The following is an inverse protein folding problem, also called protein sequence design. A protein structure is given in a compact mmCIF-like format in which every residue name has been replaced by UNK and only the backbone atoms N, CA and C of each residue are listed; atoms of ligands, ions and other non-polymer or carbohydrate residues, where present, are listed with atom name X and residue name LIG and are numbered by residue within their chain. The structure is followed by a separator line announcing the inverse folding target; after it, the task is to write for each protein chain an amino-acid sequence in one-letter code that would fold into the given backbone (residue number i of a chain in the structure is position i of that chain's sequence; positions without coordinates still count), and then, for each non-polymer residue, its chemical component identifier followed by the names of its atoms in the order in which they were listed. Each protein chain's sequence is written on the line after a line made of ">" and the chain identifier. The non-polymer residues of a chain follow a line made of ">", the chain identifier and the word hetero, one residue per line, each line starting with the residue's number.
data_IF_401308816906
#
_entry.id   IF_401308816906
#
_cell.length_a   1.000
_cell.length_b   1.000
_cell.length_c   1.000
_cell.angle_alpha   90.00
_cell.angle_beta   90.00
_cell.angle_gamma   90.00
#
_symmetry.space_group_name_H-M   'P 1'
#
loop_
_entity.id
_entity.type
_entity.pdbx_description
1 polymer ?
#
# COMPACT_ATOMS: atom_id res chain seq x y z
N UNK A 1 22.95 -1.48 -2.25
CA UNK A 1 22.24 -0.74 -2.90
C UNK A 1 22.11 0.18 -2.29
N UNK A 2 22.54 1.60 -3.23
CA UNK A 2 21.82 2.57 -2.74
C UNK A 2 20.66 3.42 -3.02
N UNK A 3 19.60 3.91 -2.44
CA UNK A 3 18.70 4.48 -2.44
C UNK A 3 18.04 4.65 -3.70
N UNK A 4 19.15 5.67 -3.94
CA UNK A 4 18.62 6.27 -5.79
C UNK A 4 19.00 4.95 -7.41
N UNK A 5 20.02 4.31 -6.39
CA UNK A 5 19.76 2.80 -7.64
C UNK A 5 18.45 2.56 -7.75
N UNK A 6 18.08 1.73 -6.64
CA UNK A 6 17.02 1.61 -6.13
C UNK A 6 15.78 1.99 -6.61
N UNK A 7 15.34 3.01 -6.74
CA UNK A 7 14.28 3.83 -7.47
C UNK A 7 14.68 4.14 -9.17
N UNK A 8 15.92 4.15 -9.45
CA UNK A 8 16.12 3.99 -10.93
C UNK A 8 15.62 2.70 -11.71
N UNK A 9 15.91 1.16 -10.84
CA UNK A 9 15.43 -0.05 -10.72
C UNK A 9 13.91 -0.02 -11.24
N UNK A 10 13.20 0.44 -10.15
CA UNK A 10 11.71 0.39 -9.72
C UNK A 10 11.37 1.18 -11.06
N UNK A 11 11.63 1.99 -11.70
CA UNK A 11 11.26 2.88 -12.88
C UNK A 11 11.39 2.42 -13.75
N UNK A 12 12.64 1.79 -14.22
CA UNK A 12 13.05 1.09 -15.44
C UNK A 12 11.84 -0.10 -15.48
N UNK A 13 11.91 -1.15 -14.28
CA UNK A 13 11.15 -2.16 -13.75
C UNK A 13 9.07 -2.02 -14.20
N UNK A 14 8.84 -0.76 -13.69
CA UNK A 14 7.67 0.13 -14.00
C UNK A 14 6.53 -1.20 -14.44
N UNK A 15 6.69 -0.68 -16.08
CA UNK A 15 5.83 -1.37 -16.89
C UNK A 15 5.35 -3.08 -16.82
N UNK A 16 6.71 -3.61 -16.34
CA UNK A 16 6.59 -5.42 -16.65
C UNK A 16 6.01 -5.75 -14.89
N UNK A 17 6.40 -4.74 -14.13
CA UNK A 17 5.77 -4.77 -12.41
C UNK A 17 4.42 -4.39 -12.15
N UNK A 18 3.98 -4.05 -13.10
CA UNK A 18 2.64 -3.52 -13.36
C UNK A 18 1.81 -4.37 -14.24
N UNK A 19 2.07 -5.24 -15.24
CA UNK A 19 2.04 -6.49 -16.11
C UNK A 19 1.95 -7.28 -15.29
N UNK A 20 2.61 -7.54 -14.13
CA UNK A 20 2.82 -8.51 -13.08
C UNK A 20 1.31 -9.15 -12.22
N UNK A 21 1.23 -7.09 -11.89
CA UNK A 21 0.27 -6.69 -10.90
C UNK A 21 -1.30 -7.35 -11.33
N UNK A 22 -0.99 -6.94 -12.53
CA UNK A 22 -2.77 -7.02 -13.11
C UNK A 22 -2.94 -8.39 -13.38
N UNK A 23 -1.62 -9.07 -13.78
CA UNK A 23 -1.89 -10.46 -13.55
C UNK A 23 -2.18 -11.44 -12.32
N UNK A 24 -1.68 -10.64 -11.20
CA UNK A 24 -1.82 -11.08 -9.93
C UNK A 24 -3.51 -10.65 -9.08
N UNK A 25 -4.00 -9.63 -9.99
CA UNK A 25 -5.76 -9.13 -9.82
C UNK A 25 -5.97 -9.09 -10.85
N UNK A 26 -5.84 -10.51 -11.54
CA UNK A 26 -7.01 -10.81 -11.96
C UNK A 26 -7.95 -10.26 -13.47
N UNK A 27 -6.83 -9.31 -14.01
CA UNK A 27 -7.28 -7.87 -14.64
C UNK A 27 -7.79 -6.81 -14.11
N UNK A 28 -7.61 -7.12 -13.08
CA UNK A 28 -8.38 -6.08 -12.16
C UNK A 28 -7.27 -4.63 -12.35
N UNK A 29 -7.70 -3.32 -12.61
CA UNK A 29 -7.18 -2.70 -13.15
C UNK A 29 -6.72 -1.56 -11.68
N UNK A 30 -7.65 -0.92 -11.24
CA UNK A 30 -7.50 -0.27 -10.10
C UNK A 30 -6.85 -1.19 -9.08
N UNK A 31 -7.29 -2.35 -8.95
CA UNK A 31 -6.78 -3.37 -7.92
C UNK A 31 -5.07 -3.42 -7.87
N UNK A 32 -4.81 -3.58 -9.43
CA UNK A 32 -3.20 -3.81 -9.67
C UNK A 32 -2.71 -2.22 -9.66
N UNK A 33 -3.20 -1.14 -9.45
CA UNK A 33 -2.86 0.39 -9.25
C UNK A 33 -2.29 0.72 -7.78
N UNK A 34 -3.48 -0.02 -7.24
CA UNK A 34 -2.90 0.20 -5.84
C UNK A 34 -2.22 -1.05 -5.38
N UNK A 35 -2.20 -2.14 -5.39
CA UNK A 35 -1.08 -2.76 -5.04
C UNK A 35 0.35 -3.06 -5.38
N UNK A 36 0.54 -1.93 -6.77
CA UNK A 36 1.78 -1.68 -7.46
C UNK A 36 2.53 -0.33 -6.82
N UNK A 37 1.47 0.65 -6.11
CA UNK A 37 1.45 1.35 -5.52
C UNK A 37 2.22 1.28 -3.62
N UNK A 38 0.98 0.16 -3.46
CA UNK A 38 1.49 -0.04 -2.05
C UNK A 38 2.92 -0.98 -1.84
N UNK A 39 3.27 -1.55 -3.35
CA UNK A 39 4.66 -2.22 -3.26
C UNK A 39 5.49 -1.30 -2.67
N UNK A 40 5.46 -0.37 -4.07
CA UNK A 40 6.55 0.55 -4.29
C UNK A 40 7.24 1.50 -2.32
N UNK A 41 5.82 1.63 -1.52
CA UNK A 41 5.84 2.42 -0.80
C UNK A 41 6.59 1.91 0.46
N UNK A 42 6.39 0.13 0.54
CA UNK A 42 7.12 -0.79 1.68
C UNK A 42 8.20 -0.26 0.91
N UNK A 43 8.55 -0.63 -0.51
CA UNK A 43 10.51 -0.28 -0.56
C UNK A 43 10.84 0.68 -0.15
N UNK A 44 10.38 1.83 -0.36
CA UNK A 44 10.86 3.16 -0.13
C UNK A 44 10.78 3.09 1.10
N UNK A 45 9.75 3.05 2.01
CA UNK A 45 9.37 3.01 3.15
C UNK A 45 10.64 2.40 3.96
N UNK A 46 11.31 1.16 3.33
CA UNK A 46 12.33 0.17 4.26
C UNK A 46 11.77 -0.90 4.93
N UNK A 47 10.49 -0.98 4.55
CA UNK A 47 9.82 -2.26 4.85
C UNK A 47 9.83 -3.26 4.31
N UNK A 48 10.07 -3.58 3.33
CA UNK A 48 10.52 -4.78 2.27
C UNK A 48 11.99 -4.45 1.78
N UNK A 49 13.02 -4.88 2.32
CA UNK A 49 14.38 -4.48 2.12
C UNK A 49 15.38 -5.68 1.19
N UNK A 50 16.10 -5.38 -0.35
CA UNK A 50 16.49 -5.95 -0.93
C UNK A 50 17.69 -6.33 -0.22
N UNK A 51 18.09 -7.82 -0.22
CA UNK A 51 19.45 -8.54 0.37
C UNK A 51 20.20 -9.06 -0.57
N UNK A 52 19.89 -8.85 -1.62
CA UNK A 52 20.69 -9.52 -2.70
C UNK A 52 21.07 -10.90 -3.16
N UNK A 53 19.78 -11.46 -2.50
CA UNK A 53 19.82 -13.21 -2.62
C UNK A 53 19.21 -13.74 -3.43
N UNK A 54 18.59 -12.62 -4.99
CA UNK A 54 18.37 -12.90 -5.97
C UNK A 54 18.09 -11.68 -7.13
N UNK A 55 18.18 -11.34 -7.97
CA UNK A 55 17.84 -10.38 -8.62
C UNK A 55 16.93 -8.84 -8.38
N UNK A 56 17.31 -7.80 -9.04
CA UNK A 56 16.06 -6.79 -7.77
C UNK A 56 14.85 -7.19 -8.77
N UNK A 57 14.82 -7.53 -10.27
CA UNK A 57 13.41 -7.67 -10.40
C UNK A 57 12.99 -9.26 -10.22
N UNK A 58 13.62 -10.36 -9.91
CA UNK A 58 12.79 -11.33 -9.25
C UNK A 58 11.97 -10.84 -7.92
N UNK A 59 12.82 -9.94 -7.01
CA UNK A 59 12.75 -9.43 -5.70
C UNK A 59 11.18 -8.75 -5.85
N UNK A 60 11.20 -7.72 -6.85
CA UNK A 60 10.67 -6.70 -6.64
C UNK A 60 8.73 -7.47 -7.42
N UNK A 61 8.78 -8.30 -7.67
CA UNK A 61 8.05 -9.55 -8.52
C UNK A 61 7.23 -10.34 -7.29
N UNK A 62 8.42 -10.36 -6.66
CA UNK A 62 8.07 -11.40 -4.83
C UNK A 62 7.02 -9.93 -4.54
N UNK A 63 7.67 -8.85 -3.80
CA UNK A 63 6.88 -7.31 -3.07
C UNK A 63 5.71 -7.94 -3.79
N UNK A 64 5.67 -7.30 -4.96
CA UNK A 64 4.43 -7.06 -5.60
C UNK A 64 3.44 -8.35 -5.29
N UNK A 65 3.53 -9.52 -5.39
CA UNK A 65 2.57 -10.80 -5.17
C UNK A 65 2.52 -11.03 -3.71
N UNK A 66 3.57 -10.59 -2.70
CA UNK A 66 2.81 -10.66 -1.22
C UNK A 66 2.25 -9.42 -0.85
N UNK A 67 2.05 -8.23 -1.74
CA UNK A 67 1.39 -7.28 -1.46
C UNK A 67 0.24 -7.56 -2.16
N UNK A 68 -0.61 -7.88 -3.30
CA UNK A 68 -1.52 -8.54 -3.38
C UNK A 68 -2.32 -9.62 -2.61
N UNK A 69 -1.57 -10.73 -2.04
CA UNK A 69 -2.00 -11.31 -1.37
C UNK A 69 -2.34 -11.07 0.42
N UNK A 70 -1.49 -9.73 0.40
CA UNK A 70 -1.83 -9.16 1.65
C UNK A 70 -3.09 -8.60 1.80
N UNK A 71 -3.01 -7.46 0.75
CA UNK A 71 -4.10 -6.76 -0.02
C UNK A 71 -5.79 -7.60 0.29
N UNK A 72 -5.75 -9.05 -0.63
CA UNK A 72 -6.73 -9.81 0.07
C UNK A 72 -6.92 -10.53 0.81
N UNK A 73 -6.51 -10.92 1.60
CA UNK A 73 -5.95 -11.25 3.05
C UNK A 73 -7.27 -10.30 4.29
N UNK A 74 -6.65 -9.05 3.67
CA UNK A 74 -7.21 -7.67 4.83
C UNK A 74 -8.51 -8.06 4.09
N UNK A 75 -9.17 -7.99 2.83
CA UNK A 75 -10.44 -7.39 2.40
C UNK A 75 -11.02 -9.28 3.02
N UNK A 76 -10.92 -9.99 2.45
CA UNK A 76 -11.52 -10.98 3.47
C UNK A 76 -11.77 -11.23 5.00
N UNK A 77 -10.72 -11.17 5.63
CA UNK A 77 -10.72 -10.84 7.17
C UNK A 77 -12.12 -9.43 7.52
N UNK A 78 -11.60 -7.96 6.84
CA UNK A 78 -13.09 -7.01 6.55
C UNK A 78 -14.14 -7.64 6.37
N UNK A 79 -14.15 -8.58 5.60
CA UNK A 79 -15.73 -9.12 5.21
C UNK A 79 -16.28 -10.32 5.87
N UNK A 80 -15.39 -10.81 6.51
CA UNK A 80 -15.92 -11.59 7.93
C UNK A 80 -16.26 -10.65 9.24
N UNK A 81 -16.09 -9.69 9.80
CA UNK A 81 -16.06 -8.82 10.74
C UNK A 81 -16.91 -8.45 10.91
N UNK A 82 -17.97 -8.16 11.96
CA UNK A 82 -19.17 -7.89 11.79
C UNK A 82 -18.20 -6.02 11.96
N UNK A 83 -19.82 -5.28 11.41
CA UNK A 83 -19.05 -3.95 11.23
C UNK A 83 -19.27 -3.38 12.23
N UNK A 84 -20.09 -3.49 13.80
CA UNK A 84 -19.50 -2.70 14.73
C UNK A 84 -17.96 -3.17 15.65
N UNK A 85 -17.11 -4.50 14.98
CA UNK A 85 -15.68 -4.58 15.38
C UNK A 85 -14.64 -3.51 14.83
N UNK A 86 -15.82 -3.21 13.73
CA UNK A 86 -14.75 -2.19 12.71
C UNK A 86 -14.80 -0.91 12.99
N UNK A 87 -16.08 -0.28 13.75
CA UNK A 87 -16.21 0.79 14.42
C UNK A 87 -15.28 1.38 15.83
N UNK A 88 -14.94 0.51 16.31
CA UNK A 88 -14.60 0.32 18.11
C UNK A 88 -12.86 1.47 18.00
N UNK A 89 -12.61 1.49 16.71
CA UNK A 89 -11.61 3.01 16.42
C UNK A 89 -12.40 4.34 16.50
N UNK A 90 -13.20 4.66 17.62
CA UNK A 90 -13.75 6.29 18.11
C UNK A 90 -12.04 6.43 18.29
N UNK A 91 -11.54 7.46 17.46
CA UNK A 91 -10.58 8.20 18.08
C UNK A 91 -11.69 9.56 18.52
N UNK A 92 -11.90 9.28 19.66
CA UNK A 92 -12.84 10.70 20.35
C UNK A 92 -12.13 12.28 20.46
N UNK A 93 -10.92 11.91 19.45
CA UNK A 93 -10.71 13.33 19.01
C UNK A 93 -11.49 14.37 18.56
N UNK A 94 -12.47 15.32 18.48
CA UNK A 94 -12.81 16.32 17.82
C UNK A 94 -12.76 16.36 16.53
N UNK A 95 -13.12 16.40 15.22
CA UNK A 95 -12.59 16.55 14.34
C UNK A 95 -12.40 18.34 14.57
N UNK A 96 -10.50 18.53 13.47
CA UNK A 96 -10.22 20.11 13.86
C UNK A 96 -11.08 20.94 13.14
N UNK A 97 -12.17 20.63 11.78
CA UNK A 97 -13.61 21.32 11.73
C UNK A 97 -13.71 22.05 12.61
N UNK A 98 -14.29 21.35 13.70
CA UNK A 98 -15.40 21.27 14.85
C UNK A 98 -14.35 22.43 16.11
N UNK A 99 -13.32 21.97 15.99
CA UNK A 99 -12.43 22.86 16.67
C UNK A 99 -12.42 24.80 16.27
N UNK A 100 -12.05 24.42 15.01
CA UNK A 100 -11.77 26.12 14.23
C UNK A 100 -13.23 27.39 14.49
N UNK A 101 -14.32 26.18 14.13
CA UNK A 101 -15.43 27.13 14.68
C UNK A 101 -15.97 27.72 15.77
N UNK A 102 -15.36 27.00 16.75
CA UNK A 102 -15.54 27.47 18.29
C UNK A 102 -14.67 29.04 18.55
N UNK A 103 -13.28 28.69 17.89
CA UNK A 103 -12.40 29.94 18.08
C UNK A 103 -13.05 30.92 17.36
N UNK A 104 -13.58 31.01 16.10
CA UNK A 104 -14.44 31.97 15.42
C UNK A 104 -15.42 32.83 15.78
N UNK A 105 -16.20 32.18 17.56
CA UNK A 105 -17.77 32.40 17.91
C UNK A 105 -17.33 33.43 18.95
N UNK A 106 -16.39 34.09 19.07
CA UNK A 106 -16.21 34.98 20.23
C UNK A 106 -15.75 36.43 20.09
N UNK A 107 -16.63 37.24 19.24
CA UNK A 107 -16.06 38.42 18.82
C UNK A 107 -16.93 39.40 18.85
#
# INVERSE_FOLDING_TARGET
>A
MSPEALEQELDQLHPAAFGWALACCSGDRAAAEDALQASYLKVLDGRARFDGRASVRTWIFSVVRYTVAELRRRAAVRRWLPLAALGATSDGRPDAVTELVRADGTR
#
